data_IF_886992559540
#
_entry.id   IF_886992559540
#
_cell.length_a   1.000
_cell.length_b   1.000
_cell.length_c   1.000
_cell.angle_alpha   90.00
_cell.angle_beta   90.00
_cell.angle_gamma   90.00
#
_symmetry.space_group_name_H-M   'P 1'
#
loop_
_entity.id
_entity.type
_entity.pdbx_description
1 polymer ?
#
# COMPACT_ATOMS: atom_id res chain seq x y z
N UNK A 1 65.54 -43.52 -0.94
CA UNK A 1 65.30 -42.04 -1.46
C UNK A 1 63.99 -42.32 -2.09
N UNK A 2 62.78 -40.88 -1.32
CA UNK A 2 61.89 -40.72 -2.02
C UNK A 2 60.41 -41.68 -2.00
N UNK A 3 59.19 -41.90 -1.35
CA UNK A 3 58.40 -40.24 -1.17
C UNK A 3 57.54 -40.61 -2.67
N UNK A 4 56.40 -40.98 -2.73
CA UNK A 4 55.32 -40.21 -3.22
C UNK A 4 54.16 -41.26 -2.79
N UNK A 5 52.94 -40.15 -1.56
CA UNK A 5 52.10 -40.74 -1.04
C UNK A 5 51.04 -39.18 -1.45
N UNK A 6 49.81 -39.22 -1.94
CA UNK A 6 49.22 -38.04 -2.55
C UNK A 6 48.40 -37.12 -1.56
N UNK A 7 48.65 -35.55 -2.06
CA UNK A 7 47.84 -34.89 -1.30
C UNK A 7 46.22 -35.51 -1.31
N UNK A 8 45.70 -35.22 -0.38
CA UNK A 8 44.01 -35.28 -0.38
C UNK A 8 43.50 -33.82 0.08
N UNK A 9 42.83 -33.32 -1.38
CA UNK A 9 42.38 -31.73 -1.16
C UNK A 9 40.96 -31.93 0.08
N UNK A 10 40.85 -30.70 0.61
CA UNK A 10 39.35 -31.12 1.99
C UNK A 10 38.09 -30.85 1.53
N UNK A 11 37.54 -32.09 1.90
CA UNK A 11 36.23 -31.89 2.29
C UNK A 11 34.79 -31.29 2.18
N UNK A 12 34.13 -31.13 1.13
CA UNK A 12 33.22 -30.25 1.21
C UNK A 12 31.86 -31.17 1.51
N UNK A 13 31.75 -30.47 3.07
CA UNK A 13 30.80 -31.26 3.86
C UNK A 13 29.77 -30.49 4.16
N UNK A 14 28.73 -31.21 4.62
CA UNK A 14 26.95 -30.95 5.10
C UNK A 14 27.25 -30.02 6.21
N UNK A 15 26.65 -28.87 6.54
CA UNK A 15 26.86 -28.28 7.80
C UNK A 15 26.49 -28.77 9.22
N UNK A 16 27.01 -28.75 9.97
CA UNK A 16 26.96 -29.41 10.98
C UNK A 16 25.64 -29.12 11.98
N UNK A 17 25.08 -29.61 12.75
CA UNK A 17 24.00 -29.16 13.96
C UNK A 17 24.38 -27.71 14.49
N UNK A 18 25.36 -27.54 14.71
CA UNK A 18 26.03 -26.21 15.46
C UNK A 18 25.59 -24.91 14.35
N UNK A 19 26.71 -25.07 13.09
CA UNK A 19 26.15 -24.47 12.33
C UNK A 19 24.98 -23.76 11.79
N UNK A 20 23.90 -24.95 11.56
CA UNK A 20 22.83 -24.97 11.73
C UNK A 20 21.74 -24.12 12.53
N UNK A 21 22.19 -24.35 13.76
CA UNK A 21 22.21 -23.08 14.51
C UNK A 21 22.10 -21.98 14.74
N UNK A 22 23.79 -21.54 14.51
CA UNK A 22 23.79 -20.41 14.00
C UNK A 22 23.44 -19.80 13.20
N UNK A 23 22.81 -20.43 11.99
CA UNK A 23 22.65 -19.67 10.79
C UNK A 23 20.63 -19.59 11.24
N UNK A 24 19.89 -20.58 11.71
CA UNK A 24 18.33 -20.03 12.25
C UNK A 24 18.85 -19.18 13.14
N UNK A 25 19.55 -19.04 14.36
CA UNK A 25 19.25 -17.95 15.03
C UNK A 25 19.31 -16.52 14.64
N UNK A 26 20.25 -16.56 13.75
CA UNK A 26 20.35 -15.26 12.92
C UNK A 26 19.02 -14.08 12.07
N UNK A 27 18.52 -15.89 11.49
CA UNK A 27 17.45 -15.71 10.85
C UNK A 27 16.04 -15.72 11.28
N UNK A 28 16.06 -15.67 12.83
CA UNK A 28 14.83 -15.50 13.68
C UNK A 28 15.14 -13.82 14.23
N UNK A 29 16.60 -13.89 14.53
CA UNK A 29 16.20 -12.44 15.09
C UNK A 29 16.68 -10.92 13.66
N UNK A 30 17.02 -11.62 12.49
CA UNK A 30 16.24 -10.38 11.35
C UNK A 30 15.02 -10.82 11.14
N UNK A 31 14.18 -11.42 11.33
CA UNK A 31 12.98 -11.83 11.19
C UNK A 31 12.07 -10.97 12.67
N UNK A 32 12.61 -10.83 13.46
CA UNK A 32 12.23 -10.35 14.72
C UNK A 32 12.63 -8.75 14.61
N UNK A 33 13.81 -8.41 14.18
CA UNK A 33 14.06 -6.97 13.98
C UNK A 33 13.79 -6.16 13.07
N UNK A 34 12.79 -7.27 11.67
CA UNK A 34 11.72 -6.67 10.85
C UNK A 34 10.49 -6.19 11.27
N UNK A 35 9.58 -7.34 12.58
CA UNK A 35 8.52 -7.19 13.51
C UNK A 35 8.58 -5.97 14.45
N UNK A 36 10.00 -5.96 15.20
CA UNK A 36 9.88 -4.55 15.54
C UNK A 36 10.12 -3.35 14.95
N UNK A 37 10.67 -3.65 13.75
CA UNK A 37 10.53 -2.18 12.89
C UNK A 37 9.29 -1.61 12.67
N UNK A 38 8.66 -3.12 11.99
CA UNK A 38 6.83 -2.50 11.95
C UNK A 38 6.50 -1.81 13.50
N UNK A 39 6.35 -2.31 14.10
CA UNK A 39 5.85 -2.02 15.29
C UNK A 39 5.94 -0.39 15.81
N UNK A 40 7.53 -0.51 15.07
CA UNK A 40 8.24 1.37 15.65
C UNK A 40 7.49 2.31 14.23
N UNK A 41 7.29 1.71 13.40
CA UNK A 41 6.54 2.46 12.43
C UNK A 41 5.41 2.23 11.82
N UNK A 42 4.77 1.63 12.07
CA UNK A 42 2.93 1.65 11.72
C UNK A 42 2.20 2.74 13.05
N UNK A 43 2.74 2.98 14.10
CA UNK A 43 2.06 4.12 14.73
C UNK A 43 2.29 5.45 14.73
N UNK A 44 3.64 5.66 13.98
CA UNK A 44 4.26 7.04 13.05
C UNK A 44 3.33 7.18 11.93
N UNK A 45 3.32 5.82 11.10
CA UNK A 45 2.16 6.05 10.01
C UNK A 45 1.17 6.60 10.18
N UNK A 46 0.74 6.32 10.99
CA UNK A 46 -0.92 6.07 11.42
C UNK A 46 -1.15 7.37 12.20
N UNK A 47 -0.41 8.15 12.70
CA UNK A 47 -0.60 9.42 13.28
C UNK A 47 -0.09 10.62 12.56
N UNK A 48 0.29 10.36 11.38
CA UNK A 48 0.64 10.74 10.55
C UNK A 48 0.06 11.47 9.17
N UNK A 49 -0.56 10.07 9.04
CA UNK A 49 -1.65 9.64 7.75
C UNK A 49 -3.13 10.43 8.32
N UNK A 50 -3.35 10.46 9.58
CA UNK A 50 -4.34 10.88 10.81
C UNK A 50 -4.35 12.17 10.52
N UNK A 51 -3.23 12.98 11.05
CA UNK A 51 -2.43 14.55 11.04
C UNK A 51 -2.88 15.05 9.78
N UNK A 52 -2.31 14.46 8.78
CA UNK A 52 -1.92 15.37 7.68
C UNK A 52 -2.34 14.64 6.02
N UNK A 53 -2.64 13.41 5.78
CA UNK A 53 -2.75 12.76 4.78
C UNK A 53 -4.57 12.89 4.61
N UNK A 54 -5.01 12.14 5.98
CA UNK A 54 -6.42 12.29 5.86
C UNK A 54 -6.94 13.19 5.50
N UNK A 55 -6.88 14.55 6.13
CA UNK A 55 -7.46 15.86 5.88
C UNK A 55 -7.31 16.27 4.58
N UNK A 56 -6.24 16.22 3.76
CA UNK A 56 -5.77 16.29 2.71
C UNK A 56 -6.58 15.96 1.51
N UNK A 57 -7.14 14.62 1.72
CA UNK A 57 -7.94 13.80 0.57
C UNK A 57 -9.10 14.38 0.73
N UNK A 58 -9.60 14.20 2.85
CA UNK A 58 -10.83 15.19 2.43
C UNK A 58 -11.00 16.23 1.63
N UNK A 59 -9.66 17.50 1.59
CA UNK A 59 -10.19 19.12 1.20
C UNK A 59 -10.03 18.36 -0.38
N UNK A 60 -9.01 17.18 -1.47
CA UNK A 60 -9.18 16.88 -2.40
C UNK A 60 -10.93 16.63 -3.05
N UNK A 61 -11.02 15.90 -2.08
CA UNK A 61 -12.79 14.91 -2.66
C UNK A 61 -13.47 16.68 -2.64
N UNK A 62 -13.40 17.28 -1.69
CA UNK A 62 -14.20 19.05 -1.41
C UNK A 62 -14.14 19.49 -3.07
N UNK A 63 -12.70 19.85 -3.37
CA UNK A 63 -12.69 20.40 -4.77
C UNK A 63 -12.75 20.20 -5.55
N UNK A 64 -12.46 18.53 -5.65
CA UNK A 64 -13.35 18.04 -7.13
C UNK A 64 -15.02 18.07 -7.38
N UNK A 65 -15.47 18.04 -5.74
CA UNK A 65 -16.84 17.97 -6.01
C UNK A 65 -16.98 19.37 -6.45
N UNK A 66 -16.76 20.61 -6.23
CA UNK A 66 -16.89 21.88 -6.07
C UNK A 66 -16.71 22.58 -7.79
N UNK A 67 -15.72 21.17 -8.34
CA UNK A 67 -14.91 21.37 -9.77
C UNK A 67 -16.11 20.65 -10.90
N UNK A 68 -17.17 19.49 -10.37
CA UNK A 68 -18.04 19.41 -11.13
C UNK A 68 -19.02 19.99 -10.93
N UNK A 69 -19.47 20.41 -9.62
CA UNK A 69 -20.58 21.95 -10.09
C UNK A 69 -20.31 22.55 -10.77
N UNK A 70 -18.92 23.31 -11.10
CA UNK A 70 -18.55 24.48 -11.41
C UNK A 70 -18.68 24.15 -12.92
N UNK A 71 -18.22 22.92 -13.49
CA UNK A 71 -18.65 22.11 -15.23
C UNK A 71 -19.88 22.23 -15.38
N UNK A 72 -20.85 21.60 -14.09
CA UNK A 72 -22.48 21.45 -14.64
C UNK A 72 -23.21 22.98 -15.11
N UNK A 73 -22.56 24.05 -13.81
CA UNK A 73 -23.00 25.30 -14.28
C UNK A 73 -22.48 25.97 -15.25
N UNK A 74 -21.37 25.60 -16.24
CA UNK A 74 -20.58 25.86 -17.14
C UNK A 74 -21.53 25.68 -17.93
N UNK A 75 -21.72 24.18 -18.30
CA UNK A 75 -22.64 23.19 -19.10
C UNK A 75 -23.95 24.35 -19.59
N UNK A 76 -24.48 24.78 -19.04
CA UNK A 76 -25.73 25.61 -18.80
C UNK A 76 -25.31 27.34 -19.70
N UNK A 77 -24.46 27.92 -19.67
CA UNK A 77 -23.98 29.29 -20.39
C UNK A 77 -23.88 29.14 -21.67
N UNK A 78 -25.04 29.84 -22.22
CA UNK A 78 -24.72 30.28 -23.76
C UNK A 78 -23.59 30.82 -24.15
N UNK A 79 -22.39 31.45 -24.12
CA UNK A 79 -21.28 31.55 -24.50
C UNK A 79 -20.50 30.38 -24.86
N UNK A 80 -20.50 29.06 -24.49
CA UNK A 80 -20.01 28.08 -24.67
C UNK A 80 -20.70 27.21 -25.79
N UNK A 81 -19.37 27.33 -26.71
CA UNK A 81 -19.76 26.76 -28.49
C UNK A 81 -20.40 24.95 -27.91
N UNK A 82 -21.32 24.34 -28.48
CA UNK A 82 -21.38 22.87 -28.25
C UNK A 82 -20.36 21.87 -28.23
N UNK A 83 -19.07 22.23 -29.17
CA UNK A 83 -17.98 21.60 -28.47
C UNK A 83 -17.26 21.65 -27.35
N UNK A 84 -17.16 22.76 -26.91
CA UNK A 84 -16.41 23.49 -25.47
C UNK A 84 -18.04 22.67 -24.48
N UNK A 85 -18.89 22.58 -24.50
CA UNK A 85 -20.05 22.40 -23.46
C UNK A 85 -19.58 20.94 -23.76
N UNK A 86 -19.79 19.92 -25.00
CA UNK A 86 -19.83 18.35 -24.69
C UNK A 86 -17.44 18.08 -23.90
N UNK A 87 -17.11 18.85 -24.08
CA UNK A 87 -15.72 18.66 -22.98
C UNK A 87 -15.74 18.74 -21.71
N UNK A 88 -17.05 20.01 -21.31
CA UNK A 88 -16.91 20.39 -19.60
C UNK A 88 -17.77 18.89 -19.23
N UNK A 89 -18.60 18.68 -20.29
CA UNK A 89 -19.58 17.67 -19.79
C UNK A 89 -18.85 16.30 -19.55
N UNK A 90 -17.42 16.03 -20.61
CA UNK A 90 -16.85 14.62 -20.51
C UNK A 90 -16.18 14.83 -19.27
N UNK A 91 -15.49 16.15 -19.16
CA UNK A 91 -14.58 16.32 -17.48
C UNK A 91 -14.91 16.21 -16.66
N UNK A 92 -16.39 16.58 -16.75
CA UNK A 92 -17.19 16.80 -15.12
C UNK A 92 -18.03 15.19 -14.95
N UNK A 93 -18.15 14.17 -15.59
CA UNK A 93 -18.36 12.94 -15.68
C UNK A 93 -17.10 12.19 -15.18
N UNK A 94 -15.90 12.74 -15.78
CA UNK A 94 -14.74 11.56 -15.15
C UNK A 94 -14.37 12.27 -13.46
N UNK A 95 -14.48 13.54 -13.74
CA UNK A 95 -14.14 14.28 -12.19
C UNK A 95 -15.20 13.82 -11.02
N UNK A 96 -16.70 13.52 -11.63
CA UNK A 96 -17.61 12.92 -10.79
C UNK A 96 -17.84 11.70 -10.11
N UNK A 97 -16.91 10.65 -11.50
CA UNK A 97 -16.78 9.23 -11.24
C UNK A 97 -15.44 9.36 -10.38
N UNK A 98 -14.65 9.84 -10.21
CA UNK A 98 -13.07 9.62 -9.53
C UNK A 98 -13.19 10.74 -7.86
N UNK A 99 -14.05 11.26 -8.34
CA UNK A 99 -14.54 11.66 -6.47
C UNK A 99 -15.43 10.47 -5.79
N UNK A 100 -16.64 10.03 -6.79
CA UNK A 100 -17.02 8.81 -5.74
C UNK A 100 -16.70 7.51 -5.39
N UNK A 101 -15.71 7.28 -6.49
CA UNK A 101 -14.66 6.18 -6.42
C UNK A 101 -13.58 6.28 -5.15
N UNK A 102 -13.45 7.52 -5.06
CA UNK A 102 -12.50 8.11 -3.49
C UNK A 102 -13.66 8.01 -1.94
N UNK A 103 -15.03 8.39 -2.54
CA UNK A 103 -15.86 8.36 -0.90
C UNK A 103 -16.54 7.34 -1.12
N UNK A 104 -16.48 6.09 -2.07
CA UNK A 104 -16.88 4.59 -1.85
C UNK A 104 -15.58 4.42 -1.09
N UNK A 105 -14.20 4.54 -1.31
CA UNK A 105 -13.42 3.73 -0.59
C UNK A 105 -12.79 4.36 1.26
N UNK A 106 -12.99 5.91 1.32
CA UNK A 106 -12.38 6.75 2.18
C UNK A 106 -14.09 7.00 3.04
N UNK A 107 -14.84 6.85 2.39
CA UNK A 107 -15.75 7.69 2.92
C UNK A 107 -16.56 8.66 2.50
N UNK A 108 -17.38 9.20 2.52
CA UNK A 108 -18.38 10.67 2.76
C UNK A 108 -17.59 11.93 3.08
N UNK A 109 -16.86 12.88 2.74
CA UNK A 109 -16.50 14.19 3.37
C UNK A 109 -17.70 15.08 3.82
N UNK A 110 -18.09 15.53 5.17
CA UNK A 110 -18.91 16.00 5.32
C UNK A 110 -19.54 17.30 4.34
N UNK A 111 -18.84 18.00 3.61
CA UNK A 111 -19.39 18.78 3.33
C UNK A 111 -19.57 18.70 2.01
N UNK A 112 -19.42 17.24 1.45
CA UNK A 112 -19.69 16.69 0.45
C UNK A 112 -21.58 15.77 0.06
N UNK A 113 -22.05 16.53 -1.24
CA UNK A 113 -23.51 16.06 -1.27
C UNK A 113 -22.94 14.91 -2.30
N UNK A 114 -22.83 13.72 -1.85
CA UNK A 114 -22.79 12.51 -2.62
C UNK A 114 -24.18 11.95 -3.55
N UNK A 115 -25.06 12.58 -3.38
CA UNK A 115 -26.18 12.20 -3.98
C UNK A 115 -26.57 13.32 -5.48
N UNK A 116 -25.86 14.52 -4.65
CA UNK A 116 -25.74 15.50 -6.43
C UNK A 116 -24.48 14.80 -7.32
N UNK A 117 -24.01 14.39 -6.06
CA UNK A 117 -22.47 13.97 -7.48
C UNK A 117 -23.01 12.65 -8.28
N UNK A 118 -23.43 11.78 -7.76
CA UNK A 118 -23.84 10.64 -8.46
C UNK A 118 -25.22 11.30 -9.31
N UNK A 119 -26.00 12.08 -8.96
CA UNK A 119 -27.26 12.97 -10.27
C UNK A 119 -26.26 13.26 -11.41
N UNK A 120 -25.04 14.51 -10.99
CA UNK A 120 -24.57 14.78 -12.04
C UNK A 120 -23.73 13.74 -13.15
N UNK A 121 -23.15 12.94 -12.43
CA UNK A 121 -22.45 11.55 -12.95
C UNK A 121 -23.52 10.70 -13.96
N UNK A 122 -24.60 10.82 -13.84
CA UNK A 122 -25.62 9.96 -14.32
C UNK A 122 -26.13 11.07 -15.55
N UNK A 123 -26.00 12.35 -15.27
CA UNK A 123 -26.79 13.58 -16.32
C UNK A 123 -25.12 13.43 -17.41
N UNK A 124 -24.45 13.59 -16.73
CA UNK A 124 -22.62 13.86 -18.12
C UNK A 124 -22.39 12.63 -18.46
N UNK A 125 -22.14 11.46 -17.50
CA UNK A 125 -21.32 9.98 -18.22
C UNK A 125 -22.75 9.28 -18.74
N UNK A 126 -24.29 9.38 -18.09
CA UNK A 126 -25.30 8.67 -18.87
C UNK A 126 -25.14 7.35 -18.32
N UNK A 127 -24.24 6.88 -17.02
CA UNK A 127 -24.40 5.34 -16.50
C UNK A 127 -24.56 5.90 -15.18
N UNK A 128 -25.84 4.84 -14.19
CA UNK A 128 -25.91 5.12 -13.02
C UNK A 128 -24.78 4.30 -12.04
N UNK A 129 -23.85 5.16 -10.79
CA UNK A 129 -23.02 4.70 -10.30
C UNK A 129 -23.05 3.95 -9.50
N UNK A 130 -24.28 3.97 -8.71
CA UNK A 130 -24.59 2.92 -7.94
C UNK A 130 -25.20 1.28 -8.78
N UNK A 131 -25.48 1.23 -10.06
CA UNK A 131 -25.49 -0.01 -10.76
C UNK A 131 -24.17 -0.40 -10.95
N UNK A 132 -23.38 0.37 -11.17
CA UNK A 132 -22.01 -0.22 -11.70
C UNK A 132 -21.40 -0.92 -10.60
N UNK A 133 -21.57 0.06 -9.53
CA UNK A 133 -20.89 -1.24 -8.27
C UNK A 133 -21.39 -2.20 -7.88
N UNK A 134 -22.90 -1.96 -8.29
CA UNK A 134 -23.13 -3.59 -7.89
C UNK A 134 -22.99 -4.37 -8.52
N UNK A 135 -22.71 -4.57 -9.99
CA UNK A 135 -22.02 -5.27 -10.81
C UNK A 135 -20.70 -5.50 -10.92
N UNK A 136 -19.86 -4.41 -10.39
CA UNK A 136 -18.25 -4.87 -9.96
C UNK A 136 -18.47 -5.75 -8.51
N UNK A 137 -19.46 -5.52 -7.36
CA UNK A 137 -19.32 -6.55 -6.16
C UNK A 137 -19.70 -7.83 -6.61
N UNK A 138 -20.58 -8.01 -7.79
CA UNK A 138 -20.60 -9.76 -7.94
C UNK A 138 -19.54 -10.22 -8.75
N UNK A 139 -18.70 -9.40 -9.86
CA UNK A 139 -17.59 -9.99 -10.35
C UNK A 139 -16.51 -10.29 -9.26
N UNK A 140 -16.54 -9.78 -8.67
CA UNK A 140 -15.39 -9.80 -7.57
C UNK A 140 -15.80 -10.73 -5.92
N UNK A 141 -17.36 -11.18 -5.91
CA UNK A 141 -17.37 -11.75 -5.24
C UNK A 141 -17.26 -13.50 -5.66
N UNK A 142 -17.22 -13.60 -6.83
CA UNK A 142 -17.25 -15.08 -7.43
C UNK A 142 -15.69 -15.54 -7.68
N UNK A 143 -14.39 -14.51 -7.45
CA UNK A 143 -13.61 -14.99 -7.53
C UNK A 143 -12.19 -15.24 -5.82
N UNK A 144 -13.12 -15.63 -5.32
CA UNK A 144 -12.70 -15.37 -3.62
C UNK A 144 -12.91 -16.63 -3.26
N UNK A 145 -12.17 -17.76 -3.04
CA UNK A 145 -11.69 -18.49 -1.47
C UNK A 145 -10.61 -19.45 -2.04
N UNK A 146 -9.78 -20.36 -0.86
CA UNK A 146 -9.72 -19.57 0.33
C UNK A 146 -8.36 -19.47 0.99
N UNK A 147 -8.21 -18.74 2.11
CA UNK A 147 -6.67 -19.11 2.76
C UNK A 147 -6.86 -20.13 3.76
N UNK A 148 -5.29 -20.93 3.85
CA UNK A 148 -5.27 -21.85 4.30
C UNK A 148 -4.27 -21.41 5.96
N UNK A 149 -5.73 -21.72 6.90
CA UNK A 149 -4.64 -22.19 8.09
C UNK A 149 -3.37 -22.96 7.97
N UNK A 150 -2.47 -22.36 8.35
CA UNK A 150 -0.84 -22.76 9.03
C UNK A 150 -1.13 -23.46 10.61
N UNK A 151 -1.06 -24.63 10.77
CA UNK A 151 -1.29 -24.91 12.20
C UNK A 151 0.67 -24.91 11.98
N UNK A 152 0.27 -23.67 13.76
CA UNK A 152 1.97 -23.39 14.04
C UNK A 152 2.17 -24.38 15.78
N UNK A 153 2.85 -24.95 15.99
CA UNK A 153 3.62 -25.76 16.78
C UNK A 153 3.90 -25.05 17.71
N UNK A 154 3.33 -24.49 19.26
CA UNK A 154 3.74 -24.06 19.89
C UNK A 154 4.77 -24.37 21.07
N UNK A 155 6.03 -23.44 20.53
CA UNK A 155 7.23 -23.84 20.91
C UNK A 155 7.48 -23.35 22.80
N UNK A 156 7.65 -24.35 23.15
CA UNK A 156 7.71 -24.19 25.34
C UNK A 156 8.52 -22.76 25.40
N UNK A 157 8.35 -22.17 26.18
CA UNK A 157 8.69 -20.95 26.46
C UNK A 157 10.24 -21.31 27.48
N UNK A 158 10.29 -22.36 27.65
CA UNK A 158 11.68 -22.53 28.37
C UNK A 158 12.57 -22.93 27.59
N UNK A 159 12.11 -23.44 26.45
CA UNK A 159 13.23 -24.22 25.33
C UNK A 159 13.34 -22.85 24.60
N UNK A 160 12.34 -21.98 24.11
CA UNK A 160 12.89 -20.53 23.94
C UNK A 160 13.81 -19.70 24.36
N UNK A 161 13.85 -19.35 25.56
CA UNK A 161 14.56 -18.91 26.66
C UNK A 161 16.26 -19.22 26.37
N UNK A 162 15.68 -20.84 26.29
CA UNK A 162 17.52 -21.46 26.66
C UNK A 162 18.32 -21.51 25.74
N UNK A 163 17.30 -21.02 24.23
CA UNK A 163 17.46 -20.87 22.50
C UNK A 163 18.45 -19.39 23.00
N UNK A 164 17.75 -18.51 23.09
CA UNK A 164 18.01 -17.26 23.34
C UNK A 164 19.43 -17.09 24.24
N UNK A 165 19.07 -17.71 25.23
CA UNK A 165 20.51 -17.21 26.61
C UNK A 165 21.62 -18.34 25.49
N UNK A 166 22.00 -19.25 25.31
CA UNK A 166 22.73 -20.12 24.15
C UNK A 166 23.23 -19.18 22.69
N UNK A 167 21.98 -18.37 21.96
CA UNK A 167 22.69 -17.66 20.65
C UNK A 167 23.24 -16.21 21.57
N UNK A 168 23.23 -15.82 22.68
CA UNK A 168 23.80 -14.87 23.51
C UNK A 168 25.00 -15.20 24.08
N UNK A 169 25.12 -16.47 24.00
CA UNK A 169 26.74 -17.26 24.36
C UNK A 169 27.41 -17.17 23.55
N UNK A 170 28.62 -17.25 24.32
CA UNK A 170 29.98 -17.06 23.45
C UNK A 170 30.24 -18.53 23.17
N UNK A 171 31.22 -18.77 21.83
CA UNK A 171 31.52 -19.97 21.23
C UNK A 171 31.98 -21.08 22.09
N UNK A 172 32.65 -21.09 23.00
CA UNK A 172 33.27 -21.91 24.48
C UNK A 172 32.01 -22.42 25.05
N UNK A 173 30.58 -21.84 25.55
CA UNK A 173 29.07 -22.29 25.90
C UNK A 173 28.61 -22.98 24.85
N UNK A 174 28.79 -23.09 23.43
CA UNK A 174 27.87 -23.41 22.34
C UNK A 174 29.04 -25.06 22.06
N UNK A 175 29.93 -24.77 22.28
CA UNK A 175 31.07 -26.40 22.04
C UNK A 175 30.34 -27.41 23.32
N UNK A 176 29.89 -27.05 23.91
CA UNK A 176 29.78 -27.75 25.23
C UNK A 176 28.35 -28.63 25.16
N UNK A 177 27.29 -27.89 23.76
CA UNK A 177 26.07 -28.59 23.62
C UNK A 177 26.58 -30.03 22.43
N UNK A 178 25.18 -30.95 22.99
CA UNK A 178 25.63 -31.85 22.31
C UNK A 178 25.12 -31.75 20.84
N UNK A 179 25.24 -32.33 19.87
CA UNK A 179 24.48 -32.45 18.56
C UNK A 179 22.89 -32.98 18.77
N UNK A 180 23.08 -33.69 19.60
CA UNK A 180 21.04 -34.48 19.85
C UNK A 180 20.54 -32.89 20.63
N UNK A 181 20.94 -32.39 21.46
CA UNK A 181 20.48 -30.86 21.75
C UNK A 181 20.17 -29.69 21.09
N UNK A 182 21.32 -29.91 19.97
CA UNK A 182 21.28 -28.89 18.57
C UNK A 182 20.29 -29.31 17.21
N UNK A 183 19.89 -30.54 17.57
CA UNK A 183 18.49 -30.92 17.21
C UNK A 183 17.20 -30.03 17.31
N UNK A 184 16.86 -30.69 18.64
CA UNK A 184 15.84 -30.01 19.19
C UNK A 184 15.72 -28.64 19.23
N UNK A 185 17.09 -27.62 19.35
CA UNK A 185 17.61 -26.47 19.13
C UNK A 185 16.81 -25.93 17.52
N UNK A 186 17.36 -26.71 16.87
CA UNK A 186 17.02 -26.38 15.30
C UNK A 186 15.42 -26.23 14.85
N UNK A 187 14.84 -27.61 15.52
CA UNK A 187 13.55 -27.50 15.14
C UNK A 187 12.78 -26.97 15.62
N UNK A 188 13.27 -26.30 16.84
CA UNK A 188 12.24 -25.18 17.44
C UNK A 188 12.69 -24.00 17.19
N UNK A 189 13.62 -23.57 16.54
CA UNK A 189 14.19 -22.25 15.70
C UNK A 189 13.23 -22.04 14.25
N UNK A 190 13.32 -23.26 13.64
CA UNK A 190 12.29 -23.60 12.51
C UNK A 190 11.17 -23.29 12.72
N UNK A 191 10.10 -23.45 14.21
CA UNK A 191 9.01 -23.17 14.45
C UNK A 191 8.82 -21.68 14.99
N UNK A 192 10.03 -21.40 15.40
CA UNK A 192 9.55 -20.23 16.15
C UNK A 192 10.39 -18.92 14.66
N UNK A 193 10.92 -19.27 13.53
CA UNK A 193 10.86 -18.31 12.56
C UNK A 193 9.89 -18.78 11.36
N UNK A 194 8.72 -19.78 11.47
CA UNK A 194 7.96 -19.60 10.92
C UNK A 194 6.02 -18.81 11.55
N UNK A 195 6.61 -18.70 12.94
CA UNK A 195 5.94 -18.07 13.84
C UNK A 195 5.71 -17.01 13.59
N UNK A 196 7.24 -16.22 13.26
CA UNK A 196 7.40 -14.70 13.09
C UNK A 196 7.37 -14.28 12.00
N UNK A 197 7.41 -15.53 10.75
CA UNK A 197 7.13 -14.99 9.60
C UNK A 197 5.56 -14.90 9.53
N UNK A 198 4.80 -15.51 9.98
CA UNK A 198 3.04 -15.69 9.88
C UNK A 198 3.18 -14.33 10.71
N UNK A 199 3.32 -13.79 11.60
CA UNK A 199 3.30 -13.20 12.09
C UNK A 199 3.43 -11.69 11.39
N UNK A 200 4.62 -11.47 10.67
CA UNK A 200 4.78 -10.49 9.64
C UNK A 200 3.96 -10.24 8.40
N UNK A 201 3.42 -11.35 8.08
CA UNK A 201 2.34 -11.68 6.58
C UNK A 201 1.01 -10.71 7.31
N UNK A 202 1.30 -11.24 8.89
CA UNK A 202 -0.63 -10.87 9.34
C UNK A 202 -0.43 -9.24 9.29
N UNK A 203 0.79 -9.18 10.02
CA UNK A 203 1.13 -7.32 10.61
C UNK A 203 0.59 -6.66 9.34
N UNK A 204 1.53 -7.13 8.30
CA UNK A 204 1.69 -6.31 6.97
C UNK A 204 0.13 -6.66 5.93
N UNK A 205 -0.14 -7.86 6.41
CA UNK A 205 -1.84 -7.72 5.36
C UNK A 205 -3.15 -6.42 6.18
N UNK A 206 -2.60 -6.71 7.83
CA UNK A 206 -3.38 -5.86 7.97
C UNK A 206 -3.28 -4.21 8.29
N UNK A 207 -1.84 -3.75 8.04
CA UNK A 207 -1.77 -2.45 7.08
C UNK A 207 -2.21 -2.49 6.19
N UNK A 208 -1.86 -3.17 4.80
CA UNK A 208 -2.27 -3.04 3.61
C UNK A 208 -3.49 -2.83 3.73
N UNK A 209 -4.97 -3.72 4.29
CA UNK A 209 -6.16 -3.99 4.45
C UNK A 209 -6.76 -2.42 5.30
N UNK A 210 -5.94 -2.34 5.59
CA UNK A 210 -6.48 -0.42 6.46
C UNK A 210 -5.57 0.62 5.42
N UNK A 211 -4.91 0.80 5.33
CA UNK A 211 -5.05 1.79 4.29
C UNK A 211 -5.07 1.58 3.00
N UNK A 212 -5.63 0.55 2.53
CA UNK A 212 -5.64 0.18 1.25
C UNK A 212 -4.73 0.03 0.01
N UNK A 213 -3.58 -0.38 0.27
CA UNK A 213 -2.69 -0.80 -0.57
C UNK A 213 -3.06 -2.25 -1.05
N UNK A 214 -2.83 -2.01 -2.26
CA UNK A 214 -2.86 -3.83 -3.09
C UNK A 214 -2.36 -5.13 -2.07
N UNK A 215 -2.88 -5.96 -1.63
CA UNK A 215 -2.81 -7.08 -1.32
C UNK A 215 -1.34 -7.76 -1.61
N UNK A 216 -0.92 -7.92 -3.26
CA UNK A 216 -0.30 -8.03 -3.70
C UNK A 216 0.79 -7.41 -3.80
N UNK A 217 1.15 -6.17 -3.09
CA UNK A 217 2.51 -5.24 -3.17
C UNK A 217 3.31 -5.74 -1.96
N UNK A 218 4.43 -5.60 -1.90
CA UNK A 218 5.70 -5.44 -0.94
C UNK A 218 5.19 -4.26 -0.45
N UNK A 219 5.77 -4.57 0.91
CA UNK A 219 5.93 -3.03 1.87
C UNK A 219 7.49 -3.66 2.54
N UNK A 220 8.59 -2.52 2.35
CA UNK A 220 9.35 -2.10 3.22
C UNK A 220 9.15 -1.13 4.50
N UNK A 221 8.95 -1.68 5.59
CA UNK A 221 8.46 -0.75 6.57
C UNK A 221 9.83 0.48 7.29
N UNK A 222 10.39 0.27 6.12
CA UNK A 222 11.79 1.63 6.43
C UNK A 222 11.24 2.48 5.79
N UNK A 223 10.68 2.15 4.05
CA UNK A 223 10.89 3.27 3.08
C UNK A 223 8.93 3.62 3.63
N UNK A 224 8.19 3.03 4.48
CA UNK A 224 6.93 4.01 4.60
C UNK A 224 6.66 5.49 4.87
N UNK A 225 8.10 5.96 5.65
CA UNK A 225 7.46 7.49 5.94
C UNK A 225 8.13 8.47 4.87
N UNK A 226 8.81 7.34 4.19
CA UNK A 226 9.62 8.75 2.68
C UNK A 226 8.54 8.55 2.14
N UNK A 227 7.36 7.36 1.62
CA UNK A 227 6.56 7.10 0.82
C UNK A 227 5.51 7.76 1.20
N UNK A 228 5.22 7.78 2.16
CA UNK A 228 4.02 8.62 3.17
C UNK A 228 4.61 10.36 3.23
N UNK A 229 5.66 10.83 3.05
CA UNK A 229 6.34 12.05 2.81
C UNK A 229 6.03 12.68 0.92
N UNK A 230 6.35 11.95 0.38
CA UNK A 230 5.93 11.86 -0.86
C UNK A 230 4.53 11.88 -1.33
N UNK A 231 4.11 10.76 -0.81
CA UNK A 231 2.26 10.81 -0.82
C UNK A 231 1.51 11.96 -0.25
N UNK A 232 1.87 13.09 0.69
CA UNK A 232 2.14 13.84 1.26
C UNK A 232 1.98 15.12 -0.09
N UNK A 233 3.08 15.47 -0.19
CA UNK A 233 3.74 16.57 -1.46
C UNK A 233 2.88 16.45 -2.47
N UNK A 234 2.88 15.35 -3.49
CA UNK A 234 1.97 15.04 -4.38
C UNK A 234 0.34 15.46 -3.91
N UNK A 235 -0.06 15.06 -2.90
CA UNK A 235 -1.11 15.54 -2.47
C UNK A 235 -1.61 17.15 -2.59
N UNK A 236 -0.67 17.38 -2.06
CA UNK A 236 -0.63 18.95 -2.08
C UNK A 236 -0.45 19.78 -2.89
N UNK A 237 0.31 19.19 -4.12
CA UNK A 237 0.41 20.32 -5.24
C UNK A 237 -0.93 19.31 -5.91
N UNK A 238 -1.16 18.70 -5.82
CA UNK A 238 -2.72 18.42 -6.58
C UNK A 238 -3.51 19.27 -5.95
N UNK A 239 -3.62 19.11 -4.69
CA UNK A 239 -5.00 20.13 -4.27
C UNK A 239 -4.54 22.00 -4.67
N UNK A 240 -3.37 22.38 -5.05
CA UNK A 240 -2.85 23.50 -5.67
C UNK A 240 -3.25 23.76 -7.10
N UNK A 241 -3.36 22.50 -7.90
CA UNK A 241 -3.94 22.50 -9.07
C UNK A 241 -5.55 22.78 -9.02
N UNK A 242 -5.57 21.81 -8.25
CA UNK A 242 -7.75 22.09 -8.13
C UNK A 242 -7.92 23.25 -7.77
N UNK A 243 -7.53 23.52 -6.96
CA UNK A 243 -7.86 25.45 -6.26
C UNK A 243 -7.82 25.91 -7.30
N UNK A 244 -6.23 26.31 -8.24
CA UNK A 244 -6.31 27.15 -8.80
C UNK A 244 -7.15 27.00 -10.48
N UNK A 245 -7.74 25.17 -10.90
CA UNK A 245 -8.86 25.04 -11.75
C UNK A 245 -9.72 25.97 -11.04
N UNK A 246 -10.37 25.54 -10.22
CA UNK A 246 -11.34 26.53 -9.34
C UNK A 246 -11.35 28.10 -9.74
N UNK A 247 -9.97 28.95 -9.81
CA UNK A 247 -10.02 30.15 -9.62
C UNK A 247 -10.04 30.46 -11.23
N UNK A 248 -10.14 29.59 -12.37
CA UNK A 248 -10.45 30.14 -13.69
C UNK A 248 -11.96 30.09 -13.74
N UNK A 249 -12.97 29.22 -13.12
CA UNK A 249 -14.61 29.71 -13.03
C UNK A 249 -14.95 31.25 -12.64
N UNK A 250 -14.35 32.02 -12.48
CA UNK A 250 -14.47 33.09 -12.36
C UNK A 250 -15.43 34.20 -13.62
N UNK A 251 -14.58 34.27 -14.90
CA UNK A 251 -14.90 34.00 -16.08
C UNK A 251 -14.69 33.68 -17.22
N UNK A 252 -16.03 33.50 -17.77
CA UNK A 252 -16.14 32.66 -19.06
C UNK A 252 -14.89 32.74 -20.03
N UNK A 253 -14.38 33.66 -19.82
CA UNK A 253 -13.06 33.55 -20.81
C UNK A 253 -11.90 32.96 -20.52
N UNK A 254 -11.59 32.99 -19.22
CA UNK A 254 -10.91 31.93 -18.64
C UNK A 254 -10.87 30.49 -18.73
N UNK A 255 -12.41 30.16 -18.54
CA UNK A 255 -13.23 28.72 -18.57
C UNK A 255 -13.21 28.56 -19.95
N UNK A 256 -12.95 29.33 -21.03
CA UNK A 256 -12.38 28.55 -22.71
C UNK A 256 -11.29 28.63 -22.73
N UNK A 257 -10.35 29.57 -22.22
CA UNK A 257 -9.01 29.45 -22.42
C UNK A 257 -8.28 28.06 -21.91
N UNK A 258 -9.11 27.90 -20.97
CA UNK A 258 -7.94 26.98 -19.65
C UNK A 258 -8.81 25.46 -20.71
N UNK A 259 -9.90 25.27 -21.41
CA UNK A 259 -10.51 24.31 -21.84
C UNK A 259 -10.34 23.95 -23.01
N UNK A 260 -9.87 24.83 -23.82
CA UNK A 260 -8.65 24.67 -25.11
C UNK A 260 -7.48 24.14 -24.94
N UNK A 261 -6.71 24.60 -23.94
CA UNK A 261 -5.50 23.73 -23.10
C UNK A 261 -5.27 22.85 -22.90
N UNK A 262 -6.54 22.30 -22.02
CA UNK A 262 -7.19 21.01 -21.49
C UNK A 262 -7.29 19.82 -22.66
N UNK A 263 -8.09 20.83 -23.65
CA UNK A 263 -8.29 19.45 -25.08
C UNK A 263 -6.93 19.48 -26.08
N UNK A 264 -6.14 20.21 -25.73
CA UNK A 264 -4.59 20.59 -26.31
C UNK A 264 -3.94 19.64 -25.57
N UNK A 265 -3.72 19.16 -24.39
CA UNK A 265 -3.43 18.36 -23.64
C UNK A 265 -3.35 17.06 -23.64
N UNK A 266 -4.81 16.63 -24.36
CA UNK A 266 -5.35 15.36 -24.53
C UNK A 266 -5.29 14.92 -25.98
N UNK A 267 -5.17 16.10 -26.79
CA UNK A 267 -4.64 15.91 -28.20
C UNK A 267 -3.20 15.65 -27.98
N UNK A 268 -2.27 16.30 -27.48
CA UNK A 268 -0.62 15.94 -27.29
C UNK A 268 -0.82 14.42 -27.14
N UNK A 269 -0.09 13.27 -28.59
CA UNK A 269 0.43 12.64 -28.01
C UNK A 269 1.11 12.38 -26.25
N UNK A 270 0.69 11.15 -25.59
CA UNK A 270 1.21 11.10 -24.22
C UNK A 270 2.79 10.68 -24.70
N UNK A 271 3.77 11.34 -24.83
CA UNK A 271 5.02 11.66 -24.64
C UNK A 271 5.44 10.00 -23.86
N UNK A 272 5.72 8.63 -23.95
CA UNK A 272 6.11 7.40 -23.15
C UNK A 272 7.52 8.01 -23.40
N UNK A 273 8.17 8.32 -21.89
CA UNK A 273 9.21 8.41 -21.30
C UNK A 273 9.12 6.88 -20.65
#
# INVERSE_FOLDING_TARGET
MQENTPAAQPASGTPTQRQKFELLARTLEQERARLRLWQTVEPQYQKKYEDVLAPLETVEVELKAKLVFCFDHTCKQKELTKAERALASEIAAQLAQETLDAIVLDGTPAECDADRLKALYLKHGGSDYDAELEDEEDEAGEAAAPTVAADAVAVAPELAAEIEALAAAGADQQAKVGEDRYTQYNQALESLIAAVAAQLVAVEDAFKARYHFDPAQSIDPSDLMEDLDAEIEDAQEYIGELEFELSQFVDMQQVKAWLKAMKKQLAAPKRRG
#
